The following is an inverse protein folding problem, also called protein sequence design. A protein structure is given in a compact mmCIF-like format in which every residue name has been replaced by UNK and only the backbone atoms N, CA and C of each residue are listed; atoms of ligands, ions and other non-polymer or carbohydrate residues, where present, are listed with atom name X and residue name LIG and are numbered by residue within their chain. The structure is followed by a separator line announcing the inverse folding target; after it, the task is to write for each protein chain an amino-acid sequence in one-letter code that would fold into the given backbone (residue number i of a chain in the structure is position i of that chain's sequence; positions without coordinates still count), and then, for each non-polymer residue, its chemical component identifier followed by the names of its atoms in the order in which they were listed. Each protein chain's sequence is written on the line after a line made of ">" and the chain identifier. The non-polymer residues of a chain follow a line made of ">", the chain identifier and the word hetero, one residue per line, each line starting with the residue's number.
data_IF_523001092415
#
_entry.id   IF_523001092415
#
_cell.length_a   1.000
_cell.length_b   1.000
_cell.length_c   1.000
_cell.angle_alpha   90.00
_cell.angle_beta   90.00
_cell.angle_gamma   90.00
#
_symmetry.space_group_name_H-M   'P 1'
#
loop_
_entity.id
_entity.type
_entity.pdbx_description
1 polymer ?
#
# COMPACT_ATOMS: atom_id res chain seq x y z
N UNK A 1 -22.87 -10.31 -10.27
CA UNK A 1 -21.53 -10.91 -10.78
C UNK A 1 -20.78 -10.13 -10.37
N UNK A 2 -20.05 -10.51 -9.21
CA UNK A 2 -19.35 -10.18 -8.57
C UNK A 2 -17.76 -10.20 -9.11
N UNK A 3 -17.72 -9.18 -9.79
CA UNK A 3 -16.20 -8.28 -10.38
C UNK A 3 -15.05 -9.06 -9.32
N UNK A 4 -14.28 -9.93 -9.53
CA UNK A 4 -12.83 -10.37 -9.05
C UNK A 4 -11.89 -9.18 -9.30
N UNK A 5 -12.01 -8.14 -8.70
CA UNK A 5 -10.81 -7.04 -8.46
C UNK A 5 -9.02 -7.76 -8.58
N UNK A 6 -8.82 -8.22 -9.30
CA UNK A 6 -7.52 -8.54 -9.19
C UNK A 6 -6.82 -7.41 -9.10
N UNK A 7 -6.04 -7.40 -7.68
CA UNK A 7 -5.35 -6.25 -7.17
C UNK A 7 -3.97 -6.92 -6.74
N UNK A 8 -3.21 -6.89 -8.23
CA UNK A 8 -1.90 -7.59 -8.49
C UNK A 8 -1.16 -7.23 -7.32
N UNK A 9 -0.19 -8.51 -7.08
CA UNK A 9 0.38 -8.43 -5.96
C UNK A 9 1.63 -7.27 -5.24
N UNK A 10 1.10 -6.28 -4.45
CA UNK A 10 2.35 -5.09 -4.31
C UNK A 10 4.10 -5.31 -4.16
N UNK A 11 4.63 -5.17 -5.14
CA UNK A 11 5.92 -5.20 -5.39
C UNK A 11 7.02 -4.21 -4.62
N UNK A 12 6.20 -2.85 -3.84
CA UNK A 12 7.31 -1.91 -3.24
C UNK A 12 7.31 -0.36 -4.63
N UNK A 13 6.30 -0.91 -5.84
CA UNK A 13 6.52 0.68 -6.45
C UNK A 13 5.31 1.20 -7.15
N UNK A 14 4.61 2.32 -7.35
CA UNK A 14 3.66 2.93 -7.28
C UNK A 14 2.70 2.56 -6.05
N UNK A 15 3.40 2.68 -4.87
CA UNK A 15 2.54 2.63 -3.33
C UNK A 15 0.95 3.23 -3.39
N UNK A 16 0.92 4.46 -3.89
CA UNK A 16 -0.19 5.14 -4.25
C UNK A 16 -1.05 4.80 -4.82
N UNK A 17 -0.89 4.02 -5.99
CA UNK A 17 -1.93 2.61 -6.72
C UNK A 17 -2.18 2.14 -6.11
N UNK A 18 -1.46 0.99 -4.98
CA UNK A 18 -1.84 -0.15 -4.82
C UNK A 18 -2.55 0.45 -3.92
N UNK A 19 -2.13 1.28 -2.97
CA UNK A 19 -3.34 2.25 -1.74
C UNK A 19 -4.88 2.36 -1.65
N UNK A 20 -4.83 3.04 -3.54
CA UNK A 20 -5.72 3.19 -3.67
C UNK A 20 -6.92 2.27 -4.39
N UNK A 21 -6.43 0.75 -4.67
CA UNK A 21 -6.90 0.04 -5.31
C UNK A 21 -7.07 -1.26 -3.68
N UNK A 22 -6.43 -0.97 -3.20
CA UNK A 22 -6.57 -1.40 -1.45
C UNK A 22 -7.72 -1.04 -0.57
N UNK A 23 -8.12 0.23 -0.82
CA UNK A 23 -8.71 1.54 -0.02
C UNK A 23 -10.24 0.91 -0.39
N UNK A 24 -10.57 0.64 -2.01
CA UNK A 24 -11.54 0.21 -2.59
C UNK A 24 -11.86 -1.08 -2.52
N UNK A 25 -11.21 -2.00 -1.90
CA UNK A 25 -11.15 -4.10 -1.39
C UNK A 25 -11.88 -3.68 -0.50
N UNK A 26 -11.30 -2.48 0.75
CA UNK A 26 -11.62 -2.92 1.74
C UNK A 26 -13.11 -2.21 1.96
N UNK A 27 -13.56 -0.84 1.46
CA UNK A 27 -15.02 -0.57 1.08
C UNK A 27 -15.26 -1.48 1.01
N UNK A 28 -15.56 -2.50 -0.20
CA UNK A 28 -16.48 -3.32 -0.67
C UNK A 28 -16.47 -4.39 -0.01
N UNK A 29 -15.42 -4.64 0.75
CA UNK A 29 -15.84 -5.84 2.00
C UNK A 29 -15.99 -5.13 3.30
N UNK A 30 -16.41 -4.15 3.60
CA UNK A 30 -17.11 -3.26 4.45
C UNK A 30 -15.74 -3.37 5.80
N UNK A 31 -14.46 -3.20 5.35
CA UNK A 31 -13.74 -3.27 6.47
C UNK A 31 -12.51 -2.01 6.70
N UNK A 32 -12.91 -0.48 6.00
CA UNK A 32 -12.85 0.12 5.87
C UNK A 32 -11.96 0.70 7.57
N UNK A 33 -13.00 0.76 7.99
CA UNK A 33 -12.87 1.12 9.81
C UNK A 33 -11.41 0.40 10.18
N UNK A 34 -10.96 -0.50 9.92
CA UNK A 34 -9.70 -1.23 10.79
C UNK A 34 -8.83 -0.63 10.14
N UNK A 35 -8.30 0.16 9.21
CA UNK A 35 -7.12 0.48 8.83
C UNK A 35 -7.63 2.31 9.28
N UNK A 36 -8.65 2.74 9.57
CA UNK A 36 -8.79 3.73 9.94
C UNK A 36 -7.82 4.70 11.08
N UNK A 37 -8.71 5.55 11.66
CA UNK A 37 -7.90 5.84 12.90
C UNK A 37 -9.05 5.23 14.05
N UNK A 38 -9.14 4.83 14.95
CA UNK A 38 -9.66 3.47 15.79
C UNK A 38 -11.03 3.65 15.35
N UNK A 39 -11.72 2.16 16.09
CA UNK A 39 -12.43 2.01 15.83
C UNK A 39 -13.29 2.81 17.18
N UNK A 40 -14.52 3.50 16.51
CA UNK A 40 -15.75 4.46 18.03
C UNK A 40 -15.60 3.54 18.73
N UNK A 41 -15.28 3.12 20.44
CA UNK A 41 -15.95 2.57 21.30
C UNK A 41 -16.70 0.94 20.96
N UNK A 42 -15.98 0.21 20.23
CA UNK A 42 -16.33 -1.20 19.99
C UNK A 42 -16.07 -1.80 21.98
N UNK A 43 -17.55 -1.87 22.22
CA UNK A 43 -17.14 -2.38 24.13
C UNK A 43 -16.66 -4.05 23.98
N UNK A 44 -16.45 -4.85 23.07
CA UNK A 44 -16.66 -6.16 22.99
C UNK A 44 -15.47 -6.64 22.04
N UNK A 45 -14.14 -6.78 22.92
CA UNK A 45 -13.13 -7.06 22.59
C UNK A 45 -12.49 -8.37 21.71
N UNK A 46 -13.51 -9.26 21.84
CA UNK A 46 -13.75 -10.97 21.15
C UNK A 46 -14.25 -10.18 19.70
N UNK A 47 -15.42 -9.96 19.73
CA UNK A 47 -16.02 -9.83 18.32
C UNK A 47 -14.84 -8.16 17.73
N UNK A 48 -14.07 -7.93 17.87
CA UNK A 48 -13.27 -7.28 16.98
C UNK A 48 -12.19 -7.99 16.49
N UNK A 49 -11.56 -8.65 17.68
CA UNK A 49 -10.38 -9.74 16.83
C UNK A 49 -10.58 -10.50 15.89
N UNK A 50 -12.10 -10.97 15.85
CA UNK A 50 -12.78 -11.92 14.47
C UNK A 50 -12.88 -10.78 13.37
N UNK A 51 -13.26 -9.66 13.58
CA UNK A 51 -13.78 -8.83 12.36
C UNK A 51 -12.27 -8.22 11.28
N UNK A 52 -11.08 -8.56 12.38
CA UNK A 52 -9.34 -7.99 12.07
C UNK A 52 -9.55 -9.09 11.20
N UNK A 53 -9.59 -10.30 10.95
CA UNK A 53 -8.97 -11.26 10.23
C UNK A 53 -9.11 -11.26 8.55
N UNK A 54 -9.94 -10.60 8.25
CA UNK A 54 -10.88 -9.89 6.94
C UNK A 54 -9.82 -9.09 6.36
N UNK A 55 -9.44 -7.71 6.93
CA UNK A 55 -8.90 -7.03 6.44
C UNK A 55 -6.99 -7.45 6.63
N UNK A 56 -6.61 -7.71 7.31
CA UNK A 56 -5.49 -8.71 7.39
C UNK A 56 -5.43 -9.28 6.16
N UNK A 57 -6.20 -10.53 6.00
CA UNK A 57 -5.93 -11.05 4.84
C UNK A 57 -6.09 -10.72 3.78
N UNK A 58 -6.81 -9.17 3.35
CA UNK A 58 -6.58 -9.06 1.81
C UNK A 58 -5.55 -8.29 1.88
N UNK A 59 -4.80 -7.34 3.56
CA UNK A 59 -4.13 -7.33 3.02
C UNK A 59 -2.38 -8.11 2.69
N UNK A 60 -2.25 -8.87 3.24
CA UNK A 60 -1.48 -10.31 2.74
C UNK A 60 -1.76 -10.93 1.68
N UNK A 61 -2.58 -10.94 1.24
CA UNK A 61 -3.06 -12.00 -0.31
C UNK A 61 -2.68 -10.44 -1.02
N UNK A 62 -2.39 -9.27 -1.09
CA UNK A 62 -2.16 -8.08 -1.93
C UNK A 62 -0.48 -7.82 -1.81
N UNK A 63 0.02 -8.86 -1.21
CA UNK A 63 1.68 -8.19 -1.09
C UNK A 63 2.50 -9.51 -1.40
N UNK A 64 3.54 -9.34 -2.48
CA UNK A 64 4.77 -9.95 -2.30
C UNK A 64 5.45 -10.67 -0.95
N UNK A 65 5.67 -11.49 -1.55
CA UNK A 65 6.55 -12.35 -0.46
C UNK A 65 7.99 -11.61 0.57
N UNK A 66 8.89 -10.96 -0.26
CA UNK A 66 9.26 -10.08 0.51
C UNK A 66 8.86 -8.97 0.91
N UNK A 67 7.59 -8.36 1.01
CA UNK A 67 7.33 -7.49 1.92
C UNK A 67 5.99 -8.25 2.52
N UNK A 68 5.85 -9.39 2.56
CA UNK A 68 5.35 -10.12 4.05
C UNK A 68 5.72 -10.51 4.79
N UNK A 69 6.92 -10.70 5.08
CA UNK A 69 7.79 -10.87 5.03
C UNK A 69 8.39 -10.09 6.35
N UNK A 70 8.40 -8.44 6.20
CA UNK A 70 8.29 -7.28 7.27
C UNK A 70 6.72 -7.41 7.82
N UNK A 71 6.04 -7.68 7.60
CA UNK A 71 4.97 -7.74 8.19
C UNK A 71 4.35 -8.23 8.59
N UNK A 72 5.18 -9.67 8.86
CA UNK A 72 4.02 -10.65 9.26
C UNK A 72 4.32 -11.44 11.16
N UNK A 73 5.37 -9.96 11.97
CA UNK A 73 4.88 -9.97 13.27
C UNK A 73 3.79 -8.67 13.82
N UNK A 74 3.01 -8.42 12.65
CA UNK A 74 1.96 -7.27 13.12
C UNK A 74 0.82 -8.12 13.19
N UNK A 75 0.10 -7.83 14.64
CA UNK A 75 -1.03 -8.37 14.82
C UNK A 75 -2.46 -8.03 14.14
N UNK A 76 -2.40 -6.94 13.42
CA UNK A 76 -3.74 -5.98 13.92
C UNK A 76 -4.23 -5.53 12.23
N UNK A 77 -4.49 -5.02 11.30
CA UNK A 77 -4.79 -4.39 10.20
C UNK A 77 -4.37 -2.93 9.87
N UNK A 78 -4.73 -2.27 11.14
CA UNK A 78 -3.81 -0.89 11.50
C UNK A 78 -2.20 -1.09 11.63
N UNK A 79 -2.01 -1.44 12.41
CA UNK A 79 -0.27 -2.05 12.39
C UNK A 79 0.13 -2.17 11.15
N UNK A 80 -0.19 -3.44 10.57
CA UNK A 80 0.27 -3.35 8.94
C UNK A 80 0.04 -2.33 8.39
N UNK A 81 -0.88 -1.91 7.79
CA UNK A 81 -0.84 -0.44 7.01
C UNK A 81 -0.69 1.19 7.77
N UNK A 82 -0.31 1.21 8.45
CA UNK A 82 0.19 2.04 9.10
C UNK A 82 2.00 1.77 8.90
N UNK A 83 2.35 1.00 8.65
CA UNK A 83 4.00 0.58 8.74
C UNK A 83 4.09 0.47 7.12
N UNK A 84 3.47 -0.05 6.38
CA UNK A 84 3.19 0.29 4.81
C UNK A 84 3.62 1.69 4.18
N UNK A 85 2.51 2.30 5.25
CA UNK A 85 2.25 3.58 4.44
C UNK A 85 3.45 4.24 5.06
N UNK A 86 4.64 4.29 6.24
CA UNK A 86 5.43 4.61 6.66
C UNK A 86 6.45 4.31 6.02
N UNK A 87 6.98 3.50 5.44
CA UNK A 87 7.56 2.65 4.46
C UNK A 87 7.43 3.13 3.04
N UNK A 88 6.62 3.02 2.85
CA UNK A 88 6.32 3.40 1.33
C UNK A 88 5.55 4.63 0.66
N UNK A 89 5.02 5.49 1.49
CA UNK A 89 4.63 6.84 1.02
C UNK A 89 5.76 7.40 0.96
N UNK A 90 6.50 7.73 1.19
CA UNK A 90 8.21 8.65 1.75
C UNK A 90 9.04 8.09 0.31
N UNK A 91 9.19 6.81 0.84
CA UNK A 91 10.04 6.12 -0.76
C UNK A 91 8.93 6.55 -2.18
N UNK A 92 8.26 6.22 -2.24
CA UNK A 92 7.42 6.30 -4.08
C UNK A 92 7.47 7.48 -4.42
N UNK A 93 7.16 8.60 -3.33
CA UNK A 93 7.67 9.71 -3.75
C UNK A 93 9.45 10.45 -4.37
N UNK A 94 9.90 10.49 -3.40
CA UNK A 94 11.02 10.57 -3.49
C UNK A 94 11.71 9.41 -4.59
N UNK A 95 11.63 7.87 -5.30
CA UNK A 95 11.79 7.39 -6.04
C UNK A 95 11.40 8.11 -7.24
N UNK A 96 10.16 8.32 -7.60
CA UNK A 96 8.82 9.29 -8.40
C UNK A 96 10.32 10.39 -8.81
N UNK A 97 9.97 11.92 -7.62
CA UNK A 97 11.25 13.00 -8.44
C UNK A 97 12.50 12.27 -8.75
N UNK A 98 13.24 11.26 -8.02
CA UNK A 98 14.39 10.96 -8.54
C UNK A 98 14.50 10.69 -9.93
N UNK A 99 13.74 10.00 -10.28
CA UNK A 99 13.71 9.09 -11.49
C UNK A 99 13.57 9.96 -12.79
N UNK A 100 12.34 11.63 -12.21
CA UNK A 100 11.87 12.55 -13.22
C UNK A 100 13.17 13.53 -13.02
N UNK A 101 13.94 13.88 -12.15
CA UNK A 101 15.16 14.50 -12.43
C UNK A 101 16.54 13.67 -13.34
N UNK A 102 16.87 12.72 -13.09
CA UNK A 102 17.36 11.70 -13.71
C UNK A 102 17.07 11.80 -15.19
N UNK A 103 15.85 11.92 -15.70
CA UNK A 103 15.44 11.92 -17.27
C UNK A 103 15.66 13.16 -17.81
N UNK A 104 15.23 14.19 -16.94
CA UNK A 104 15.83 16.01 -17.52
C UNK A 104 16.93 16.49 -17.51
N UNK A 105 17.95 15.54 -16.62
CA UNK A 105 19.26 16.04 -16.52
C UNK A 105 20.03 14.87 -17.93
N UNK A 106 19.07 13.59 -18.28
CA UNK A 106 20.12 12.78 -19.63
C UNK A 106 19.79 13.42 -20.73
N UNK A 107 18.14 14.22 -21.01
CA UNK A 107 17.37 14.49 -21.78
C UNK A 107 18.34 16.07 -21.96
N UNK A 108 19.15 16.32 -21.51
CA UNK A 108 19.68 18.10 -21.45
C UNK A 108 20.83 17.33 -22.01
N UNK A 109 21.77 16.77 -21.29
CA UNK A 109 22.40 16.12 -21.69
C UNK A 109 22.67 15.39 -23.70
N UNK A 110 21.91 15.02 -23.42
CA UNK A 110 21.38 14.64 -24.84
C UNK A 110 21.27 15.68 -25.93
N UNK A 111 20.71 16.72 -25.58
CA UNK A 111 20.35 17.77 -26.53
C UNK A 111 21.72 18.59 -26.64
N UNK A 112 22.59 18.68 -25.55
CA UNK A 112 23.85 19.48 -25.69
C UNK A 112 24.83 18.84 -26.60
N UNK A 113 24.87 17.35 -26.63
CA UNK A 113 25.58 16.81 -27.56
C UNK A 113 25.22 16.24 -29.25
N UNK A 114 24.08 17.52 -29.69
CA UNK A 114 23.68 17.08 -30.87
C UNK A 114 24.34 18.24 -31.29
N UNK A 115 24.67 19.35 -30.86
CA UNK A 115 25.16 20.60 -31.26
C UNK A 115 26.70 21.01 -31.57
N UNK A 116 27.06 19.64 -31.73
CA UNK A 116 28.96 19.65 -32.36
C UNK A 116 29.15 18.79 -33.35
#
# INVERSE_FOLDING_TARGET
>A
MTTKMDIGKFDGMEFSLWKLKMKALLIKDNCLEFISTRPQEFTDDEKLKKIDELPISNLHLSLLDDILLGVKEKKSAKEIWDHLTKLYEVKSLHNKLFLKRKLYTLRMFSTLNVGT
#
